data_IF_689867864155
#
_entry.id   IF_689867864155
#
_cell.length_a   1.000
_cell.length_b   1.000
_cell.length_c   1.000
_cell.angle_alpha   90.00
_cell.angle_beta   90.00
_cell.angle_gamma   90.00
#
_symmetry.space_group_name_H-M   'P 1'
#
loop_
_entity.id
_entity.type
_entity.pdbx_description
1 polymer ?
#
# COMPACT_ATOMS: atom_id res chain seq x y z
N UNK A 1 20.67 -26.29 -18.83
CA UNK A 1 18.68 -25.75 -19.83
C UNK A 1 18.48 -24.29 -18.59
N UNK A 2 18.12 -23.57 -18.96
CA UNK A 2 17.75 -22.50 -18.33
C UNK A 2 16.15 -22.91 -18.59
N UNK A 3 15.40 -22.97 -17.42
CA UNK A 3 14.25 -23.34 -17.09
C UNK A 3 12.81 -22.23 -17.00
N UNK A 4 12.36 -21.95 -18.25
CA UNK A 4 11.33 -20.58 -18.22
C UNK A 4 10.00 -21.05 -18.01
N UNK A 5 9.32 -20.23 -17.43
CA UNK A 5 9.36 -19.20 -16.84
C UNK A 5 10.37 -19.50 -15.05
N UNK A 6 10.39 -18.67 -14.61
CA UNK A 6 11.72 -18.59 -13.31
C UNK A 6 10.52 -18.60 -12.57
N UNK A 7 11.21 -19.45 -11.16
CA UNK A 7 10.18 -20.28 -9.89
C UNK A 7 9.86 -18.27 -9.35
N UNK A 8 8.72 -18.23 -9.48
CA UNK A 8 7.82 -16.96 -8.65
C UNK A 8 8.40 -16.91 -7.29
N UNK A 9 9.82 -16.07 -6.91
CA UNK A 9 9.89 -15.82 -5.77
C UNK A 9 9.08 -15.59 -4.57
N UNK A 10 7.66 -15.05 -4.99
CA UNK A 10 6.47 -14.75 -4.31
C UNK A 10 5.15 -14.56 -4.84
N UNK A 11 4.03 -15.31 -4.15
CA UNK A 11 2.77 -14.96 -4.77
C UNK A 11 2.41 -13.76 -5.07
N UNK A 12 1.73 -13.58 -5.68
CA UNK A 12 0.96 -11.33 -6.14
C UNK A 12 -0.40 -11.58 -5.51
N UNK A 13 -0.73 -10.42 -4.71
CA UNK A 13 -1.52 -10.50 -3.74
C UNK A 13 -3.05 -10.64 -4.49
N UNK A 14 -3.45 -11.52 -3.74
CA UNK A 14 -4.82 -11.43 -4.08
C UNK A 14 -5.95 -10.42 -4.42
N UNK A 15 -5.69 -9.15 -4.07
CA UNK A 15 -6.25 -8.20 -4.44
C UNK A 15 -6.00 -7.40 -5.70
N UNK A 16 -4.79 -8.23 -6.30
CA UNK A 16 -4.09 -7.00 -7.01
C UNK A 16 -5.28 -6.87 -8.61
N UNK A 17 -6.32 -8.18 -8.79
CA UNK A 17 -7.44 -7.49 -9.96
C UNK A 17 -8.07 -6.91 -9.72
N UNK A 18 -8.22 -6.60 -8.47
CA UNK A 18 -9.21 -4.92 -7.75
C UNK A 18 -9.19 -4.08 -8.53
N UNK A 19 -7.67 -3.78 -8.62
CA UNK A 19 -7.12 -2.42 -8.97
C UNK A 19 -7.08 -2.40 -10.98
N UNK A 20 -7.88 -3.36 -11.56
CA UNK A 20 -8.19 -2.96 -12.81
C UNK A 20 -9.48 -2.12 -13.04
N UNK A 21 -9.38 -1.19 -13.98
CA UNK A 21 -10.17 -0.11 -14.14
C UNK A 21 -11.09 0.70 -13.52
N UNK A 22 -10.00 0.52 -12.27
CA UNK A 22 -10.10 1.94 -11.16
C UNK A 22 -9.41 2.94 -11.80
N UNK A 23 -9.36 4.29 -10.66
CA UNK A 23 -8.67 5.60 -10.93
C UNK A 23 -6.98 5.14 -10.73
N UNK A 24 -6.37 4.24 -10.00
CA UNK A 24 -5.32 3.69 -9.61
C UNK A 24 -5.45 2.42 -10.57
N UNK A 25 -5.82 2.41 -12.13
CA UNK A 25 -5.05 1.30 -12.84
C UNK A 25 -3.63 1.13 -13.18
N UNK A 26 -3.42 2.81 -13.76
CA UNK A 26 -1.77 2.66 -13.66
C UNK A 26 -0.98 2.37 -12.56
N UNK A 27 -1.35 2.14 -11.09
CA UNK A 27 -0.20 1.31 -10.09
C UNK A 27 -0.65 -0.07 -9.78
N UNK A 28 -2.18 -0.58 -10.44
CA UNK A 28 -1.89 -2.11 -10.94
C UNK A 28 -1.37 -3.18 -12.47
N UNK A 29 -0.91 -2.02 -13.04
CA UNK A 29 -0.31 -2.66 -13.79
C UNK A 29 1.41 -2.08 -13.65
N UNK A 30 1.87 -0.91 -13.45
CA UNK A 30 3.28 -0.96 -12.34
C UNK A 30 3.47 -1.84 -11.28
N UNK A 31 2.16 -2.46 -10.67
CA UNK A 31 2.80 -3.60 -9.25
C UNK A 31 3.05 -5.31 -10.31
N UNK A 32 2.17 -5.15 -11.50
CA UNK A 32 2.48 -6.29 -12.32
C UNK A 32 3.90 -6.30 -12.93
N UNK A 33 4.19 -5.03 -13.56
CA UNK A 33 5.73 -5.35 -13.76
C UNK A 33 6.48 -5.37 -12.93
N UNK A 34 6.52 -4.70 -11.51
CA UNK A 34 7.12 -5.21 -9.91
C UNK A 34 7.35 -6.59 -10.04
N UNK A 35 6.15 -7.54 -9.83
CA UNK A 35 6.15 -8.58 -10.14
C UNK A 35 7.09 -9.68 -11.18
N UNK A 36 6.66 -9.09 -12.55
CA UNK A 36 7.77 -9.46 -13.45
C UNK A 36 9.08 -9.55 -13.33
N UNK A 37 9.66 -8.40 -12.93
CA UNK A 37 10.71 -8.11 -12.51
C UNK A 37 11.61 -9.28 -11.84
N UNK A 38 10.84 -9.40 -10.98
CA UNK A 38 11.15 -10.26 -9.47
C UNK A 38 11.43 -11.65 -10.15
N UNK A 39 9.96 -11.76 -11.11
CA UNK A 39 10.48 -13.31 -11.22
C UNK A 39 11.78 -13.62 -12.39
N UNK A 40 11.90 -12.70 -13.04
CA UNK A 40 13.02 -12.42 -14.08
C UNK A 40 14.40 -12.03 -13.01
N UNK A 41 14.70 -12.58 -11.76
CA UNK A 41 15.45 -12.23 -10.80
C UNK A 41 16.34 -10.56 -11.29
N UNK A 42 15.07 -9.69 -11.77
CA UNK A 42 15.90 -8.61 -12.22
C UNK A 42 15.63 -7.17 -10.84
N UNK A 43 16.19 -7.53 -9.53
CA UNK A 43 16.04 -7.73 -8.29
C UNK A 43 16.60 -5.58 -8.54
N UNK A 44 17.09 -4.93 -9.08
CA UNK A 44 17.46 -3.54 -9.26
C UNK A 44 16.12 -3.35 -10.03
N UNK A 45 15.32 -3.37 -11.04
CA UNK A 45 13.93 -2.85 -11.56
C UNK A 45 13.19 -2.71 -10.82
N UNK A 46 13.00 -4.26 -10.28
CA UNK A 46 12.11 -4.73 -9.07
C UNK A 46 12.01 -3.52 -8.27
N UNK A 47 13.01 -3.12 -7.53
CA UNK A 47 13.43 -2.18 -6.37
C UNK A 47 13.31 -0.61 -6.65
N UNK A 48 13.56 -0.57 -8.05
CA UNK A 48 13.02 1.15 -8.82
C UNK A 48 11.49 1.16 -9.08
N UNK A 49 10.75 -0.09 -9.76
CA UNK A 49 9.07 -0.01 -9.92
C UNK A 49 8.29 0.51 -8.36
N UNK A 50 8.86 -0.55 -7.19
CA UNK A 50 8.25 -0.28 -5.70
C UNK A 50 8.69 0.84 -5.73
N UNK A 51 9.56 1.94 -5.49
CA UNK A 51 10.24 3.31 -5.11
C UNK A 51 9.20 3.64 -6.21
N UNK A 52 9.15 4.15 -7.62
CA UNK A 52 8.13 4.66 -8.39
C UNK A 52 6.79 4.40 -7.96
N UNK A 53 6.15 3.05 -7.52
CA UNK A 53 4.53 3.15 -7.64
C UNK A 53 4.48 3.81 -6.17
N UNK A 54 5.57 4.05 -4.76
CA UNK A 54 4.90 4.58 -3.77
C UNK A 54 5.29 5.92 -3.68
N UNK A 55 5.77 6.48 -4.65
CA UNK A 55 6.14 7.69 -5.16
C UNK A 55 5.32 8.00 -5.94
N UNK A 56 4.24 7.65 -6.60
CA UNK A 56 3.05 8.09 -7.36
C UNK A 56 1.85 7.55 -6.46
N UNK A 57 1.68 6.68 -5.63
CA UNK A 57 0.77 6.59 -4.54
C UNK A 57 0.90 8.29 -3.46
N UNK A 58 2.28 8.54 -2.92
CA UNK A 58 1.76 9.53 -1.85
C UNK A 58 1.27 10.96 -2.95
N UNK A 59 1.89 11.16 -4.13
CA UNK A 59 1.25 12.34 -4.92
C UNK A 59 0.37 12.03 -5.64
N UNK A 60 -0.30 10.84 -6.10
CA UNK A 60 -2.22 10.91 -5.74
C UNK A 60 -2.53 11.76 -4.47
N UNK A 61 -2.25 10.85 -3.73
CA UNK A 61 -3.11 11.65 -2.19
C UNK A 61 -3.12 12.91 -1.67
N UNK A 62 -1.54 13.34 -1.90
CA UNK A 62 -1.20 14.47 -1.53
C UNK A 62 -0.84 15.97 -2.28
N UNK A 63 -0.51 15.34 -4.14
CA UNK A 63 -0.26 16.28 -4.53
C UNK A 63 1.42 16.11 -4.89
N UNK A 64 2.12 16.64 -5.50
CA UNK A 64 3.45 16.48 -5.94
C UNK A 64 4.07 18.02 -4.95
N UNK A 65 5.14 17.56 -4.53
CA UNK A 65 6.13 18.42 -3.21
C UNK A 65 7.23 18.53 -3.87
N UNK A 66 7.42 18.38 -5.26
CA UNK A 66 8.71 18.79 -5.58
C UNK A 66 9.88 17.87 -5.02
N UNK A 67 10.03 17.40 -3.92
CA UNK A 67 11.01 16.59 -2.79
C UNK A 67 10.01 15.34 -2.91
N UNK A 68 10.90 14.18 -2.71
CA UNK A 68 10.24 12.82 -2.12
C UNK A 68 9.78 12.82 -0.82
N UNK A 69 10.79 13.69 -0.60
CA UNK A 69 10.84 13.41 1.32
C UNK A 69 9.73 14.67 1.94
N UNK A 70 9.64 15.30 1.31
CA UNK A 70 8.37 16.87 1.53
C UNK A 70 6.98 15.89 1.40
N UNK A 71 6.81 14.93 -0.15
CA UNK A 71 6.00 14.11 -0.07
C UNK A 71 5.45 13.84 1.06
N UNK A 72 6.25 12.55 1.59
CA UNK A 72 6.07 12.19 2.78
C UNK A 72 5.77 12.22 4.04
N UNK A 73 6.23 13.43 4.05
CA UNK A 73 5.87 14.54 5.41
C UNK A 73 4.41 14.55 5.24
N UNK A 74 3.96 15.32 3.98
CA UNK A 74 3.03 15.88 3.69
C UNK A 74 1.60 14.68 3.44
N UNK A 75 2.12 13.30 3.32
CA UNK A 75 1.36 12.01 3.96
C UNK A 75 1.06 11.84 5.48
N UNK A 76 2.03 12.23 5.59
CA UNK A 76 1.77 11.91 7.08
C UNK A 76 0.98 13.09 7.78
N UNK A 77 1.22 14.13 7.41
CA UNK A 77 0.18 15.38 7.79
C UNK A 77 -1.37 15.37 7.65
N UNK A 78 -1.47 14.19 6.70
CA UNK A 78 -2.69 14.03 5.67
C UNK A 78 -3.50 13.14 6.27
N UNK A 79 -2.87 12.44 7.35
CA UNK A 79 -3.50 11.31 8.10
C UNK A 79 -3.85 9.76 7.73
N UNK A 80 -3.24 9.76 6.28
CA UNK A 80 -3.14 9.06 5.60
C UNK A 80 -2.07 7.69 6.08
N UNK A 81 -1.32 7.69 6.49
CA UNK A 81 -0.31 6.59 7.68
C UNK A 81 0.01 7.20 8.90
N UNK A 82 0.54 5.96 9.82
CA UNK A 82 0.71 6.28 10.79
C UNK A 82 2.29 6.89 10.87
N UNK A 83 2.54 7.80 12.38
CA UNK A 83 4.26 7.58 12.07
C UNK A 83 4.98 6.57 12.37
N UNK A 84 4.81 5.43 12.53
CA UNK A 84 5.66 4.11 12.72
C UNK A 84 6.02 3.90 11.17
N UNK A 85 4.61 4.25 10.17
CA UNK A 85 4.81 3.98 9.14
C UNK A 85 5.47 4.68 8.33
N UNK A 86 5.64 6.20 8.67
CA UNK A 86 6.18 7.37 8.34
C UNK A 86 7.59 7.20 8.75
N UNK A 87 8.27 6.67 9.63
CA UNK A 87 9.58 6.48 10.14
C UNK A 87 10.36 4.91 9.42
N UNK A 88 9.33 4.41 9.14
CA UNK A 88 9.69 3.19 7.87
C UNK A 88 10.32 3.74 6.84
N UNK A 89 9.00 4.50 5.90
CA UNK A 89 9.27 4.97 4.73
C UNK A 89 10.53 6.06 4.52
N UNK A 90 10.63 6.86 5.45
CA UNK A 90 12.44 7.58 5.75
C UNK A 90 13.57 6.77 5.47
N UNK A 91 13.50 5.73 6.37
CA UNK A 91 14.54 5.09 6.17
C UNK A 91 15.02 4.16 4.65
N UNK A 92 13.73 3.80 3.81
CA UNK A 92 13.36 3.26 2.96
C UNK A 92 14.45 4.58 2.03
N UNK A 93 13.63 5.50 2.06
CA UNK A 93 14.32 6.20 1.27
C UNK A 93 15.35 6.74 1.37
N UNK A 94 16.32 6.61 2.06
CA UNK A 94 17.66 6.93 2.48
C UNK A 94 18.26 5.52 2.03
N UNK A 95 17.77 4.46 1.98
CA UNK A 95 18.23 3.47 1.48
C UNK A 95 18.41 3.98 -0.19
N UNK A 96 17.41 4.22 -1.04
CA UNK A 96 17.30 4.23 -2.57
C UNK A 96 17.92 5.31 -2.61
N UNK A 97 18.14 6.49 -2.02
CA UNK A 97 18.89 7.26 -2.38
C UNK A 97 20.45 6.80 -2.83
N UNK A 98 20.75 6.01 -1.01
CA UNK A 98 22.40 5.58 -1.35
C UNK A 98 22.63 4.49 -2.84
N UNK A 99 21.22 3.60 -2.84
CA UNK A 99 21.12 2.65 -4.05
C UNK A 99 21.44 3.43 -5.29
N UNK A 100 20.79 5.01 -5.55
CA UNK A 100 20.68 5.39 -6.55
C UNK A 100 21.69 5.95 -7.32
N UNK A 101 22.54 6.66 -5.81
CA UNK A 101 23.97 7.54 -6.42
C UNK A 101 25.38 6.69 -5.69
N UNK A 102 25.50 5.78 -5.41
CA UNK A 102 26.55 5.18 -5.17
C UNK A 102 26.64 3.52 -5.14
N UNK A 103 26.24 2.87 -6.55
CA UNK A 103 26.40 1.95 -7.26
C UNK A 103 25.99 0.69 -5.97
N UNK A 104 25.06 0.78 -4.98
CA UNK A 104 24.52 0.16 -4.00
C UNK A 104 23.71 -0.78 -4.73
N UNK A 105 23.69 -2.41 -4.71
CA UNK A 105 23.49 -3.15 -5.22
C UNK A 105 22.51 -3.85 -3.98
N UNK A 106 20.45 -3.52 -4.10
CA UNK A 106 19.74 -3.64 -3.13
C UNK A 106 19.89 -5.59 -3.14
N UNK A 107 19.57 -5.83 -1.99
CA UNK A 107 19.65 -7.39 -2.00
C UNK A 107 17.97 -8.22 -2.25
N UNK A 108 17.59 -8.90 -2.48
CA UNK A 108 16.40 -9.43 -2.40
C UNK A 108 15.50 -9.53 -1.25
N UNK A 109 16.42 -9.56 -0.33
CA UNK A 109 15.75 -8.46 1.10
C UNK A 109 15.20 -7.36 1.37
N UNK A 110 16.11 -6.51 1.17
CA UNK A 110 16.14 -5.07 0.43
C UNK A 110 14.98 -4.50 -0.49
N UNK A 111 14.95 -5.38 -1.47
CA UNK A 111 13.35 -5.05 -2.47
C UNK A 111 11.97 -5.95 -1.34
N UNK A 112 12.22 -6.77 -1.03
CA UNK A 112 10.57 -7.59 -0.28
C UNK A 112 10.12 -6.73 0.65
N UNK A 113 11.10 -5.90 1.50
CA UNK A 113 10.62 -5.35 2.56
C UNK A 113 9.58 -4.05 2.11
N UNK A 114 10.23 -3.01 1.71
CA UNK A 114 9.65 -1.91 0.71
C UNK A 114 8.32 -2.28 -0.26
N UNK A 115 8.53 -3.18 -1.19
CA UNK A 115 7.32 -4.07 -1.67
C UNK A 115 6.00 -4.25 -0.25
N UNK A 116 6.75 -4.73 0.62
CA UNK A 116 5.11 -5.76 1.57
C UNK A 116 4.86 -4.04 2.29
N UNK A 117 5.19 -2.99 2.38
CA UNK A 117 4.72 -1.65 2.75
C UNK A 117 3.97 -1.14 1.77
N UNK A 118 4.72 -1.13 0.72
CA UNK A 118 3.66 -0.39 -0.52
C UNK A 118 2.65 -1.22 -1.04
N UNK A 119 2.71 -2.56 -0.82
CA UNK A 119 1.25 -3.18 -0.77
C UNK A 119 0.48 -3.11 0.26
N UNK A 120 0.42 -2.97 1.32
CA UNK A 120 -0.13 -2.78 2.75
C UNK A 120 -0.80 -1.12 2.59
N UNK A 121 0.41 -0.19 2.03
CA UNK A 121 -0.19 1.49 1.80
C UNK A 121 -1.57 0.83 0.94
N UNK A 122 -1.00 0.10 -0.33
CA UNK A 122 -2.05 -0.17 -1.65
C UNK A 122 -3.56 -0.47 -0.96
N UNK A 123 -3.71 -1.72 -0.35
CA UNK A 123 -4.76 -2.46 0.64
C UNK A 123 -5.27 -1.43 1.33
N UNK A 124 -4.96 -0.84 1.94
CA UNK A 124 -5.38 -0.27 2.99
C UNK A 124 -6.04 1.26 2.87
N UNK A 125 -5.48 1.89 1.24
CA UNK A 125 -6.25 2.93 0.82
C UNK A 125 -6.86 2.62 -0.12
N UNK A 126 -7.10 1.66 -0.81
CA UNK A 126 -8.04 1.53 -2.04
C UNK A 126 -9.10 0.31 -1.81
N UNK A 127 -8.38 -1.17 -1.28
CA UNK A 127 -8.92 -2.22 -0.91
C UNK A 127 -9.89 -2.09 0.18
N UNK A 128 -9.56 -1.85 1.09
CA UNK A 128 -10.22 -1.93 2.62
C UNK A 128 -10.96 -1.06 2.74
N UNK A 129 -10.83 0.53 2.33
CA UNK A 129 -12.07 1.42 2.59
C UNK A 129 -13.38 1.09 1.71
N UNK A 130 -13.13 0.25 0.55
CA UNK A 130 -14.30 0.31 -0.35
C UNK A 130 -15.28 -1.26 0.52
N UNK A 131 -14.36 -2.04 0.85
CA UNK A 131 -14.58 -3.06 1.84
C UNK A 131 -15.43 -2.86 2.82
N UNK A 132 -14.78 -2.11 3.68
CA UNK A 132 -15.58 -1.45 4.95
C UNK A 132 -16.91 -0.65 4.39
N UNK A 133 -16.78 -0.14 3.35
CA UNK A 133 -18.23 0.20 2.90
C UNK A 133 -19.60 -0.60 3.16
N UNK A 134 -19.04 -1.36 2.07
CA UNK A 134 -20.06 -2.54 1.78
C UNK A 134 -20.49 -3.26 2.99
N UNK A 135 -19.59 -3.73 3.75
CA UNK A 135 -19.47 -4.23 5.52
C UNK A 135 -20.95 -3.56 6.26
N UNK A 136 -20.40 -2.17 6.28
CA UNK A 136 -21.37 -1.26 7.05
C UNK A 136 -22.61 -1.36 6.46
N UNK A 137 -22.42 -1.17 5.39
CA UNK A 137 -24.03 -1.55 4.64
C UNK A 137 -24.98 -2.71 4.83
N UNK A 138 -24.12 -3.71 5.28
CA UNK A 138 -24.83 -5.01 5.77
C UNK A 138 -25.47 -4.76 7.53
N UNK A 139 -24.71 -4.32 8.32
CA UNK A 139 -25.03 -4.28 9.65
C UNK A 139 -25.81 -3.97 9.90
N UNK A 140 -27.29 -4.25 10.36
CA UNK A 140 -28.51 -3.75 10.45
C UNK A 140 -28.26 -2.71 11.61
N UNK A 141 -28.95 -1.33 11.24
CA UNK A 141 -29.27 -0.82 13.03
C UNK A 141 -29.18 -0.95 14.16
N UNK A 142 -28.56 -0.45 14.98
CA UNK A 142 -28.59 -1.05 16.39
C UNK A 142 -30.52 -0.69 16.48
N UNK A 143 -30.63 -1.95 16.97
CA UNK A 143 -32.22 -1.59 18.02
C UNK A 143 -31.77 -1.08 19.03
N UNK A 144 -32.16 0.40 19.26
CA UNK A 144 -32.39 0.68 20.60
C UNK A 144 -33.47 0.19 20.99
N UNK A 145 -32.69 -0.42 22.38
CA UNK A 145 -34.17 -0.79 23.32
C UNK A 145 -34.42 0.12 24.21
N UNK A 146 -36.15 0.47 23.45
CA UNK A 146 -36.30 1.02 24.61
C UNK A 146 -37.13 0.86 25.55
N UNK A 147 -36.02 1.64 27.27
CA UNK A 147 -36.45 1.31 28.33
C UNK A 147 -38.30 0.76 28.36
N UNK A 148 -38.45 -0.03 28.92
CA UNK A 148 -40.21 -0.39 29.47
C UNK A 148 -39.85 0.60 30.53
N UNK A 149 -40.98 1.44 30.44
CA UNK A 149 -41.37 2.25 31.67
C UNK A 149 -41.63 1.52 32.80
N UNK A 150 -41.77 1.70 33.53
CA UNK A 150 -41.27 1.28 35.04
C UNK A 150 -42.95 1.47 35.54
N UNK A 151 -43.64 0.41 35.47
CA UNK A 151 -45.02 0.74 36.07
C UNK A 151 -44.78 1.36 37.71
N UNK A 152 -45.23 2.82 37.48
CA UNK A 152 -45.69 2.81 38.46
C UNK A 152 -46.55 2.50 39.17
N UNK A 153 -46.09 1.38 40.44
CA UNK A 153 -47.62 0.51 41.45
C UNK A 153 -47.81 2.09 42.15
N UNK A 154 -48.59 2.51 42.19
CA UNK A 154 -49.42 3.30 43.04
C UNK A 154 -50.83 3.08 43.24
N UNK A 155 -51.53 3.51 44.57
CA UNK A 155 -51.73 2.39 45.99
C UNK A 155 -52.03 1.60 46.50
#
# INVERSE_FOLDING_TARGET
MLYYPARLKRKRPEWLWMLWGAEVGYLGDLLREVYDALAADATMLAAMGVRAMLERLMVTKVGDQAAFANTIAAFLKNGSVSKREYACLKKILEVWQAATDRAFRPTKGDTFTPLDITEHLIADLYVHDGAVDCVSNRVLPRVRVQKIPEENDKP
#
